data_IF_430569756873
#
_entry.id   IF_430569756873
#
_cell.length_a   1.000
_cell.length_b   1.000
_cell.length_c   1.000
_cell.angle_alpha   90.00
_cell.angle_beta   90.00
_cell.angle_gamma   90.00
#
_symmetry.space_group_name_H-M   'P 1'
#
loop_
_entity.id
_entity.type
_entity.pdbx_description
1 polymer ?
#
# COMPACT_ATOMS: atom_id res chain seq x y z
N UNK A 1 -9.73 5.96 17.41
CA UNK A 1 -10.55 6.66 16.51
C UNK A 1 -10.13 6.58 15.09
N UNK A 2 -9.00 6.54 14.35
CA UNK A 2 -9.03 7.08 12.87
C UNK A 2 -8.54 5.41 12.37
N UNK A 3 -8.61 4.45 12.88
CA UNK A 3 -8.52 3.10 12.65
C UNK A 3 -9.84 2.62 12.47
N UNK A 4 -10.91 2.98 13.41
CA UNK A 4 -12.90 2.50 13.53
C UNK A 4 -13.24 3.72 12.25
N UNK A 5 -12.63 5.04 11.70
CA UNK A 5 -13.26 5.51 10.80
C UNK A 5 -13.23 4.99 9.16
N UNK A 6 -11.53 4.21 9.35
CA UNK A 6 -11.21 3.35 8.32
C UNK A 6 -12.10 1.92 8.05
N UNK A 7 -12.35 1.61 8.55
CA UNK A 7 -12.74 0.54 9.08
C UNK A 7 -14.46 0.94 8.61
N UNK A 8 -14.96 1.65 9.48
CA UNK A 8 -16.79 2.14 8.85
C UNK A 8 -16.33 2.83 7.12
N UNK A 9 -15.36 3.57 6.66
CA UNK A 9 -15.69 3.81 5.31
C UNK A 9 -15.22 3.20 4.33
N UNK A 10 -14.68 2.28 4.31
CA UNK A 10 -14.17 0.70 3.26
C UNK A 10 -15.12 0.09 3.63
N UNK A 11 -15.97 -0.16 4.76
CA UNK A 11 -17.17 -1.27 4.86
C UNK A 11 -18.22 -0.24 3.84
N UNK A 12 -18.33 1.17 3.63
CA UNK A 12 -19.30 1.71 3.70
C UNK A 12 -19.02 1.67 2.30
N UNK A 13 -17.95 1.70 1.62
CA UNK A 13 -17.37 1.95 0.24
C UNK A 13 -17.74 0.43 -1.11
N UNK A 14 -17.83 -0.64 0.02
CA UNK A 14 -17.62 -1.80 -0.66
C UNK A 14 -19.48 -2.34 -0.31
N UNK A 15 -20.32 -2.26 1.01
CA UNK A 15 -21.25 -2.85 0.90
C UNK A 15 -22.83 -1.89 0.73
N UNK A 16 -22.38 -0.51 0.67
CA UNK A 16 -23.36 0.54 -0.16
C UNK A 16 -23.70 0.11 -1.49
N UNK A 17 -22.28 -0.34 -2.36
CA UNK A 17 -22.98 -0.34 -3.87
C UNK A 17 -23.31 -1.97 -3.82
N UNK A 18 -22.73 -2.66 -3.43
CA UNK A 18 -23.30 -4.07 -3.04
C UNK A 18 -24.42 -3.98 -2.46
N UNK A 19 -25.05 -3.15 -2.16
CA UNK A 19 -26.89 -3.41 -1.29
C UNK A 19 -26.91 -4.83 -0.59
N UNK A 20 -26.27 -4.92 0.19
CA UNK A 20 -25.94 -6.10 0.69
C UNK A 20 -24.94 -6.69 1.92
N UNK A 21 -24.83 -6.89 2.55
CA UNK A 21 -23.91 -7.15 3.32
C UNK A 21 -23.59 -9.00 3.40
N UNK A 22 -24.28 -9.38 2.06
CA UNK A 22 -23.90 -10.90 2.06
C UNK A 22 -22.42 -10.72 1.23
N UNK A 23 -21.91 -9.89 0.65
CA UNK A 23 -20.57 -9.74 -0.17
C UNK A 23 -19.42 -10.71 0.37
N UNK A 24 -19.53 -11.65 0.93
CA UNK A 24 -18.20 -12.55 0.89
C UNK A 24 -16.86 -11.92 0.97
N UNK A 25 -16.73 -11.63 -0.40
CA UNK A 25 -15.20 -10.69 -0.63
C UNK A 25 -14.97 -9.91 -0.05
N UNK A 26 -16.36 -8.14 0.43
CA UNK A 26 -16.12 -7.44 1.02
C UNK A 26 -15.49 -8.03 2.66
N UNK A 27 -16.30 -9.16 3.17
CA UNK A 27 -15.80 -9.09 4.37
C UNK A 27 -14.66 -9.79 4.12
N UNK A 28 -14.06 -10.78 3.63
CA UNK A 28 -12.73 -11.29 3.77
C UNK A 28 -11.68 -10.21 3.37
N UNK A 29 -11.88 -8.92 2.26
CA UNK A 29 -10.93 -8.14 2.40
C UNK A 29 -11.19 -7.28 3.91
N UNK A 30 -11.93 -7.22 4.28
CA UNK A 30 -12.25 -6.02 5.66
C UNK A 30 -11.01 -7.20 6.29
N UNK A 31 -11.26 -8.40 6.93
CA UNK A 31 -10.59 -9.23 7.18
C UNK A 31 -8.86 -9.20 7.72
N UNK A 32 -8.70 -9.55 6.12
CA UNK A 32 -7.14 -9.60 5.88
C UNK A 32 -6.34 -8.07 5.70
N UNK A 33 -7.48 -6.86 5.26
CA UNK A 33 -7.08 -5.50 5.65
C UNK A 33 -6.48 -5.10 7.27
N UNK A 34 -7.88 -5.44 7.97
CA UNK A 34 -7.85 -4.62 9.28
C UNK A 34 -7.20 -5.65 10.42
N UNK A 35 -7.40 -6.72 10.34
CA UNK A 35 -6.81 -7.86 11.13
C UNK A 35 -5.23 -7.62 11.31
N UNK A 36 -4.63 -7.84 10.08
CA UNK A 36 -3.10 -7.61 10.50
C UNK A 36 -3.06 -5.83 10.84
N UNK A 37 -3.21 -5.33 10.42
CA UNK A 37 -3.47 -3.50 10.94
C UNK A 37 -3.74 -3.48 12.17
N UNK A 38 -4.01 -4.27 13.04
CA UNK A 38 -4.86 -4.43 14.69
C UNK A 38 -3.28 -5.22 15.17
N UNK A 39 -3.18 -5.98 15.24
CA UNK A 39 -2.42 -6.81 15.54
C UNK A 39 -0.89 -5.83 15.22
N UNK A 40 -0.53 -5.39 14.28
CA UNK A 40 0.42 -4.49 14.28
C UNK A 40 0.45 -3.19 14.80
N UNK A 41 -0.59 -2.46 15.14
CA UNK A 41 -0.84 -1.11 15.43
C UNK A 41 -0.72 -1.86 17.67
N UNK A 42 -1.43 -2.71 17.32
CA UNK A 42 -1.15 -3.03 19.17
C UNK A 42 0.36 -3.66 19.30
N UNK A 43 0.71 -4.01 18.54
CA UNK A 43 2.41 -4.22 18.97
C UNK A 43 3.17 -3.18 18.85
N UNK A 44 3.34 -2.41 18.11
CA UNK A 44 3.64 -1.20 17.69
C UNK A 44 3.52 -0.07 18.58
N UNK A 45 2.27 0.18 19.33
CA UNK A 45 1.68 0.61 21.01
C UNK A 45 2.18 0.73 22.29
N UNK A 46 2.90 -0.55 21.85
CA UNK A 46 3.64 -0.93 23.46
C UNK A 46 5.04 -1.07 23.34
N UNK A 47 5.70 -1.29 21.87
CA UNK A 47 7.21 -1.89 21.69
C UNK A 47 7.79 -0.48 21.23
N UNK A 48 6.75 0.28 20.28
CA UNK A 48 7.47 1.41 19.48
C UNK A 48 6.44 2.83 19.44
N UNK A 49 6.10 2.97 20.48
CA UNK A 49 4.90 4.05 20.12
C UNK A 49 5.36 5.27 19.17
N UNK A 50 6.42 5.65 19.34
CA UNK A 50 7.21 6.84 18.78
C UNK A 50 7.21 6.99 16.84
N UNK A 51 7.47 5.25 16.82
CA UNK A 51 7.19 5.05 15.56
C UNK A 51 5.89 5.01 14.94
N UNK A 52 5.16 4.43 15.85
CA UNK A 52 3.41 4.09 15.58
C UNK A 52 2.90 5.99 15.16
N UNK A 53 3.59 6.83 16.13
CA UNK A 53 2.88 8.08 15.87
C UNK A 53 3.82 8.82 14.80
N UNK A 54 5.05 8.48 14.39
CA UNK A 54 5.27 8.96 13.14
C UNK A 54 4.42 8.27 11.57
N UNK A 55 3.90 7.04 11.75
CA UNK A 55 3.22 6.41 10.87
C UNK A 55 1.73 7.10 11.04
N UNK A 56 1.17 7.53 11.91
CA UNK A 56 0.26 8.37 12.06
C UNK A 56 -0.20 9.24 11.72
N UNK A 57 1.00 10.23 11.80
CA UNK A 57 1.20 11.33 10.60
C UNK A 57 1.02 11.80 9.48
N UNK A 58 0.02 11.92 8.72
CA UNK A 58 -0.11 11.61 6.80
C UNK A 58 -0.61 13.26 6.51
N UNK A 59 0.52 14.45 7.09
CA UNK A 59 0.08 15.71 6.67
C UNK A 59 1.33 15.67 5.42
N UNK A 60 1.21 16.00 4.12
CA UNK A 60 2.00 15.85 3.51
C UNK A 60 2.25 17.30 3.02
N UNK A 61 3.68 17.79 2.50
CA UNK A 61 3.42 19.50 2.45
C UNK A 61 3.94 19.57 1.22
N UNK A 62 4.52 18.71 0.31
CA UNK A 62 4.64 18.77 -1.53
C UNK A 62 3.18 18.89 -2.29
N UNK A 63 3.42 19.83 -2.97
CA UNK A 63 2.11 19.71 -3.60
C UNK A 63 1.73 19.38 -4.61
N UNK A 64 2.64 18.45 -5.24
CA UNK A 64 2.73 17.24 -6.52
C UNK A 64 2.27 16.32 -5.38
N UNK A 65 3.26 15.59 -4.61
CA UNK A 65 2.63 14.57 -3.67
C UNK A 65 1.14 14.68 -3.04
N UNK A 66 0.68 15.94 -2.76
CA UNK A 66 -1.16 15.82 -2.65
C UNK A 66 -1.69 15.47 -3.58
N UNK A 67 -1.29 16.15 -4.97
CA UNK A 67 -2.38 15.46 -6.14
C UNK A 67 -1.88 14.24 -5.91
N UNK A 68 -0.98 13.75 -5.88
CA UNK A 68 -0.95 11.79 -6.08
C UNK A 68 -1.73 11.41 -5.17
N UNK A 69 -1.63 11.80 -4.18
CA UNK A 69 -2.50 10.89 -2.39
C UNK A 69 -3.86 11.42 -3.03
N UNK A 70 -4.49 12.82 -3.69
CA UNK A 70 -5.74 12.85 -4.07
C UNK A 70 -6.26 11.81 -5.11
N UNK A 71 -5.39 11.41 -5.88
CA UNK A 71 -5.69 10.53 -7.27
C UNK A 71 -5.68 8.90 -6.37
N UNK A 72 -4.67 8.44 -5.54
CA UNK A 72 -4.77 7.59 -5.07
C UNK A 72 -5.91 7.11 -4.63
N UNK A 73 -6.38 8.27 -3.46
CA UNK A 73 -8.19 8.63 -2.84
C UNK A 73 -9.06 8.06 -3.86
N UNK A 74 -9.02 8.60 -4.94
CA UNK A 74 -10.11 8.85 -5.69
C UNK A 74 -10.26 7.26 -6.51
N UNK A 75 -8.96 6.75 -6.78
CA UNK A 75 -8.71 5.30 -7.51
C UNK A 75 -9.10 4.11 -6.59
N UNK A 76 -9.12 4.46 -5.08
CA UNK A 76 -9.50 3.93 -3.99
C UNK A 76 -11.12 3.87 -3.45
N UNK A 77 -11.37 4.73 -3.65
CA UNK A 77 -13.07 5.12 -3.86
C UNK A 77 -14.09 4.49 -4.85
N UNK A 78 -13.14 4.88 -6.20
CA UNK A 78 -13.68 4.46 -7.08
C UNK A 78 -13.35 2.94 -7.48
N UNK A 79 -12.27 1.86 -6.67
CA UNK A 79 -12.52 0.26 -7.02
C UNK A 79 -13.08 -0.10 -6.31
N UNK A 80 -13.07 0.31 -4.91
CA UNK A 80 -14.38 -0.28 -4.21
C UNK A 80 -15.60 -0.32 -4.72
N UNK A 81 -16.03 0.98 -4.75
CA UNK A 81 -17.23 1.04 -5.40
C UNK A 81 -17.70 0.48 -6.40
N UNK A 82 -17.06 0.54 -7.21
CA UNK A 82 -17.01 -0.68 -9.08
C UNK A 82 -16.99 -2.45 -8.07
N UNK A 83 -16.34 -2.61 -7.55
CA UNK A 83 -16.32 -3.87 -6.43
C UNK A 83 -17.72 -4.42 -6.11
N UNK A 84 -18.26 -3.47 -5.38
CA UNK A 84 -19.69 -3.34 -4.86
C UNK A 84 -20.70 -3.21 -5.90
N UNK A 85 -20.65 -3.00 -6.85
CA UNK A 85 -21.30 -2.82 -8.30
C UNK A 85 -21.11 -4.13 -8.65
N UNK A 86 -20.22 -4.29 -9.29
CA UNK A 86 -19.78 -5.71 -9.68
C UNK A 86 -19.94 -6.62 -8.88
N UNK A 87 -20.21 -6.94 -7.61
CA UNK A 87 -21.00 -7.80 -6.64
C UNK A 87 -22.07 -7.55 -7.49
N UNK A 88 -22.92 -6.99 -6.96
CA UNK A 88 -24.22 -6.55 -7.17
C UNK A 88 -25.15 -7.22 -8.37
N UNK A 89 -24.43 -6.68 -9.40
CA UNK A 89 -24.78 -6.79 -10.58
C UNK A 89 -23.92 -8.25 -11.21
N UNK A 90 -23.44 -8.93 -10.80
CA UNK A 90 -22.84 -10.41 -11.21
C UNK A 90 -21.81 -9.87 -12.46
N UNK A 91 -21.49 -8.85 -13.03
CA UNK A 91 -20.59 -8.75 -13.89
C UNK A 91 -19.52 -9.05 -14.07
N UNK A 92 -18.86 -10.22 -12.78
CA UNK A 92 -17.55 -10.66 -13.15
C UNK A 92 -18.15 -12.05 -12.47
N UNK A 93 -17.01 -12.70 -12.96
CA UNK A 93 -17.10 -14.48 -12.68
C UNK A 93 -15.48 -14.64 -12.30
N UNK A 94 -14.92 -14.36 -10.88
CA UNK A 94 -13.63 -14.82 -10.39
C UNK A 94 -13.47 -15.78 -10.15
N UNK A 95 -13.24 -17.06 -10.41
CA UNK A 95 -12.52 -18.50 -10.35
C UNK A 95 -12.08 -17.97 -8.59
N UNK A 96 -12.83 -19.28 -7.55
CA UNK A 96 -12.43 -19.23 -6.21
C UNK A 96 -10.66 -19.64 -6.56
N UNK A 97 -10.08 -20.05 -6.43
CA UNK A 97 -8.61 -19.90 -6.48
C UNK A 97 -8.12 -19.32 -6.91
N UNK A 98 -8.27 -18.03 -8.04
CA UNK A 98 -7.54 -16.83 -8.15
C UNK A 98 -8.01 -15.96 -6.87
N UNK A 99 -9.35 -15.97 -5.63
CA UNK A 99 -9.45 -15.13 -4.42
C UNK A 99 -8.55 -15.39 -3.55
N UNK A 100 -8.13 -16.91 -3.76
CA UNK A 100 -7.21 -17.72 -2.58
C UNK A 100 -5.51 -17.04 -2.97
N UNK A 101 -5.15 -17.21 -3.96
CA UNK A 101 -3.86 -17.07 -4.81
C UNK A 101 -3.32 -15.47 -3.85
N UNK A 102 -5.23 -14.51 -4.96
CA UNK A 102 -4.81 -13.35 -3.90
C UNK A 102 -4.67 -12.99 -2.76
N UNK A 103 -4.91 -13.56 -2.04
CA UNK A 103 -5.52 -13.52 -0.28
C UNK A 103 -3.95 -13.81 -0.03
N UNK A 104 -3.12 -15.15 -0.30
CA UNK A 104 -1.88 -15.65 -0.25
C UNK A 104 -0.66 -14.09 -0.13
N UNK A 105 -0.87 -13.86 -1.76
CA UNK A 105 -0.37 -12.46 -2.19
C UNK A 105 -0.14 -11.59 -1.25
N UNK A 106 -1.47 -11.44 -0.93
CA UNK A 106 -2.35 -10.05 -0.27
C UNK A 106 -1.06 -10.18 1.34
N UNK A 107 -1.42 -11.16 2.26
CA UNK A 107 -0.73 -11.94 3.58
C UNK A 107 0.63 -11.62 3.17
N UNK A 108 1.55 -12.29 2.16
CA UNK A 108 2.79 -12.34 1.87
C UNK A 108 3.35 -10.73 1.55
N UNK A 109 2.14 -9.88 0.79
CA UNK A 109 2.85 -8.14 1.05
C UNK A 109 3.04 -8.01 1.91
N UNK A 110 2.11 -8.13 3.61
CA UNK A 110 1.93 -7.70 4.37
C UNK A 110 3.22 -7.88 5.37
N UNK A 111 3.73 -8.95 4.75
CA UNK A 111 4.90 -9.25 5.78
C UNK A 111 5.89 -8.91 4.97
N UNK A 112 5.96 -8.86 3.77
CA UNK A 112 6.82 -7.92 3.10
C UNK A 112 7.08 -6.03 3.74
N UNK A 113 5.94 -5.70 3.75
CA UNK A 113 5.62 -4.29 4.14
C UNK A 113 5.96 -4.28 6.10
N UNK A 114 6.06 -5.11 6.90
CA UNK A 114 7.00 -5.35 8.18
C UNK A 114 7.69 -5.28 8.02
N UNK A 115 8.45 -6.12 7.20
CA UNK A 115 9.88 -6.22 6.96
C UNK A 115 10.71 -4.91 6.79
N UNK A 116 10.22 -4.55 5.76
CA UNK A 116 10.88 -2.59 5.22
C UNK A 116 10.57 -2.32 6.47
N UNK A 117 9.25 -1.94 7.63
CA UNK A 117 9.39 -1.48 8.51
C UNK A 117 10.52 -1.09 9.71
N UNK A 118 10.77 -2.54 9.62
CA UNK A 118 11.88 -3.29 10.70
C UNK A 118 13.17 -2.93 10.18
N UNK A 119 13.10 -2.96 8.85
CA UNK A 119 14.39 -2.66 8.64
C UNK A 119 14.78 -0.87 8.67
N UNK A 120 13.93 -0.75 8.19
CA UNK A 120 14.21 1.11 8.14
C UNK A 120 13.03 2.21 8.91
N UNK A 121 14.04 2.35 10.09
CA UNK A 121 13.35 3.29 10.80
C UNK A 121 12.81 4.99 10.89
N UNK A 122 13.92 4.91 9.59
CA UNK A 122 13.30 6.33 8.73
C UNK A 122 12.10 6.34 7.81
N UNK A 123 11.51 5.08 7.82
CA UNK A 123 10.45 4.95 7.06
C UNK A 123 8.94 5.76 7.21
N UNK A 124 8.64 6.95 6.45
CA UNK A 124 7.68 8.02 6.26
C UNK A 124 6.59 7.52 5.18
N UNK A 125 5.53 7.97 5.90
CA UNK A 125 4.61 8.51 4.90
C UNK A 125 4.05 9.56 3.96
N UNK A 126 5.40 10.37 4.20
CA UNK A 126 5.17 11.94 3.64
C UNK A 126 6.68 11.45 3.12
N UNK A 127 7.14 12.36 1.68
CA UNK A 127 8.31 12.63 1.06
C UNK A 127 9.07 13.41 1.89
N UNK A 128 10.25 13.10 3.05
CA UNK A 128 11.14 13.90 3.35
C UNK A 128 12.19 13.37 3.89
N UNK A 129 13.42 14.24 4.17
CA UNK A 129 14.68 13.24 4.81
C UNK A 129 14.87 13.85 5.96
N UNK A 130 14.75 13.26 7.11
CA UNK A 130 14.92 13.10 8.52
C UNK A 130 16.20 13.66 8.44
N UNK A 131 16.65 14.38 9.94
CA UNK A 131 17.81 14.80 10.37
C UNK A 131 18.91 13.73 10.80
N UNK A 132 19.99 13.55 10.59
CA UNK A 132 20.67 12.37 10.91
C UNK A 132 20.74 11.15 10.15
N UNK A 133 19.43 10.78 9.07
CA UNK A 133 18.73 9.61 8.10
C UNK A 133 19.82 9.46 7.44
N UNK A 134 20.46 8.26 7.26
CA UNK A 134 21.58 7.32 6.88
C UNK A 134 20.68 6.59 5.92
N UNK A 135 21.60 6.48 4.45
CA UNK A 135 20.94 5.33 3.35
C UNK A 135 21.18 3.81 4.36
N UNK A 136 19.83 3.58 3.99
CA UNK A 136 19.87 1.75 4.47
C UNK A 136 19.75 1.03 2.98
N UNK A 137 20.93 -0.01 3.19
CA UNK A 137 21.58 -0.49 1.61
C UNK A 137 21.46 -2.28 2.13
N UNK A 138 20.90 -2.40 3.35
CA UNK A 138 20.97 -3.96 3.60
C UNK A 138 19.88 -4.65 3.62
N UNK A 139 19.43 -5.75 3.82
CA UNK A 139 18.27 -6.74 3.50
C UNK A 139 17.34 -6.73 2.42
N UNK A 140 16.32 -6.17 2.52
CA UNK A 140 15.24 -5.96 1.16
C UNK A 140 16.03 -4.77 0.44
N UNK A 141 16.37 -3.64 1.02
CA UNK A 141 16.96 -2.60 0.25
C UNK A 141 18.41 -2.76 -0.37
N UNK A 142 18.86 -3.78 0.14
CA UNK A 142 19.73 -4.66 -0.54
C UNK A 142 19.30 -5.09 -2.32
N UNK A 143 18.53 -5.72 -2.66
CA UNK A 143 18.00 -5.83 -3.29
C UNK A 143 17.16 -4.77 -4.29
N UNK A 144 16.46 -4.51 -3.86
CA UNK A 144 15.77 -3.23 -4.36
C UNK A 144 15.74 -1.99 -3.92
N UNK A 145 15.62 -0.66 -4.45
CA UNK A 145 15.60 0.67 -3.49
C UNK A 145 14.60 1.07 -2.99
N UNK A 146 13.33 0.33 -3.23
CA UNK A 146 11.79 1.04 -3.03
C UNK A 146 11.07 -0.21 -2.08
N UNK A 147 11.60 -1.31 -1.75
CA UNK A 147 10.77 -2.29 -1.50
C UNK A 147 9.47 -1.94 -0.97
N UNK A 148 9.14 -1.28 0.20
CA UNK A 148 8.03 -0.70 0.54
C UNK A 148 6.85 -0.70 -0.67
N UNK A 149 7.40 -0.10 -2.16
CA UNK A 149 6.56 -0.09 -3.01
C UNK A 149 6.55 -1.08 -3.35
N UNK A 150 7.22 -1.85 -3.83
CA UNK A 150 6.97 -3.13 -4.06
C UNK A 150 5.77 -3.77 -3.24
N UNK A 151 6.13 -3.94 -2.24
CA UNK A 151 5.01 -4.22 -1.52
C UNK A 151 3.77 -4.22 -1.92
N UNK A 152 3.21 -2.56 -1.17
CA UNK A 152 2.16 -1.71 -1.53
C UNK A 152 1.57 -2.46 -3.06
N UNK A 153 2.39 -2.60 -3.78
CA UNK A 153 1.71 -2.74 -5.29
C UNK A 153 1.56 -4.19 -5.66
N UNK A 154 1.91 -4.92 -5.07
CA UNK A 154 1.20 -6.62 -5.02
C UNK A 154 0.21 -6.34 -3.95
N UNK A 155 -0.05 -6.01 -2.55
CA UNK A 155 -0.85 -5.49 -1.99
C UNK A 155 -2.51 -5.01 -2.27
N UNK A 156 -1.86 -3.85 -2.91
CA UNK A 156 -3.20 -3.10 -3.57
C UNK A 156 -3.68 -3.59 -4.76
N UNK A 157 -3.01 -4.22 -5.80
CA UNK A 157 -3.28 -5.35 -6.90
C UNK A 157 -4.13 -6.50 -6.01
N UNK A 158 -4.13 -6.69 -5.06
CA UNK A 158 -4.49 -8.22 -5.05
C UNK A 158 -5.84 -7.71 -4.13
N UNK A 159 -6.12 -6.51 -3.79
CA UNK A 159 -7.72 -6.56 -3.51
C UNK A 159 -8.45 -6.62 -4.43
N UNK A 160 -8.85 -6.08 -5.20
CA UNK A 160 -10.03 -6.31 -6.58
C UNK A 160 -10.18 -7.52 -6.77
N UNK A 161 -9.24 -8.76 -6.76
CA UNK A 161 -8.98 -10.01 -7.11
C UNK A 161 -8.81 -10.39 -5.89
N UNK A 162 -9.47 -10.17 -4.68
CA UNK A 162 -10.14 -10.61 -3.24
C UNK A 162 -11.28 -10.44 -3.12
N UNK A 163 -11.70 -9.37 -4.10
CA UNK A 163 -13.30 -8.84 -4.03
C UNK A 163 -13.86 -9.32 -5.09
N UNK A 164 -13.10 -10.29 -6.26
CA UNK A 164 -14.18 -10.82 -6.96
C UNK A 164 -14.08 -10.33 -7.97
N UNK A 165 -13.58 -8.60 -8.80
CA UNK A 165 -14.07 -8.04 -9.77
C UNK A 165 -12.81 -8.00 -10.73
N UNK A 166 -13.31 -8.10 -11.55
CA UNK A 166 -12.12 -7.55 -12.89
C UNK A 166 -12.05 -6.17 -13.35
N UNK A 167 -13.69 -5.55 -12.76
CA UNK A 167 -13.82 -4.35 -13.24
C UNK A 167 -13.06 -3.22 -12.27
N UNK A 168 -13.19 -4.10 -10.84
CA UNK A 168 -12.11 -2.66 -10.24
C UNK A 168 -11.02 -3.14 -10.00
N UNK A 169 -10.27 -4.30 -10.95
CA UNK A 169 -9.10 -4.85 -11.41
C UNK A 169 -8.55 -3.89 -12.25
N UNK A 170 -8.97 -2.97 -13.45
CA UNK A 170 -8.82 -2.08 -14.06
C UNK A 170 -9.16 -0.76 -13.24
N UNK A 171 -9.51 -0.43 -12.72
CA UNK A 171 -9.30 0.48 -11.99
C UNK A 171 -7.99 0.89 -10.95
N UNK A 172 -7.72 -0.29 -10.18
CA UNK A 172 -6.98 -0.42 -9.92
C UNK A 172 -5.04 -0.54 -10.38
N UNK A 173 -5.58 -1.02 -11.68
CA UNK A 173 -4.84 -0.89 -12.37
C UNK A 173 -3.66 0.44 -12.98
N UNK A 174 -4.17 1.78 -12.49
CA UNK A 174 -3.96 2.94 -12.10
C UNK A 174 -2.66 3.12 -10.92
N UNK A 175 -2.85 2.11 -10.10
CA UNK A 175 -1.63 2.21 -8.86
C UNK A 175 -0.11 2.13 -9.51
N UNK A 176 0.46 1.48 -10.09
CA UNK A 176 1.41 1.50 -11.13
C UNK A 176 2.24 2.69 -11.38
N UNK A 177 1.24 3.53 -12.53
CA UNK A 177 1.47 4.84 -12.49
C UNK A 177 1.46 5.84 -11.11
N UNK A 178 0.46 5.43 -10.25
CA UNK A 178 1.08 6.03 -9.01
C UNK A 178 2.43 6.19 -8.38
N UNK A 179 2.87 5.25 -8.33
CA UNK A 179 3.99 5.03 -7.53
C UNK A 179 4.94 5.43 -8.46
N UNK A 180 5.14 4.90 -9.75
CA UNK A 180 6.02 5.53 -10.44
C UNK A 180 6.34 7.22 -10.45
N UNK A 181 5.08 7.70 -10.14
CA UNK A 181 5.37 8.80 -10.31
C UNK A 181 5.94 9.84 -8.93
N UNK A 182 5.15 9.07 -7.65
CA UNK A 182 5.65 8.86 -6.03
C UNK A 182 7.67 8.26 -6.21
N UNK A 183 7.65 7.60 -6.81
CA UNK A 183 9.30 6.95 -6.42
C UNK A 183 9.93 8.37 -7.16
N UNK A 184 9.77 8.45 -8.32
CA UNK A 184 10.61 9.22 -9.25
C UNK A 184 11.47 10.53 -8.24
N UNK A 185 9.80 11.30 -7.67
CA UNK A 185 9.73 12.29 -6.50
C UNK A 185 10.90 12.59 -5.91
N UNK A 186 10.57 11.55 -4.97
CA UNK A 186 11.74 10.24 -3.70
C UNK A 186 12.95 10.51 -4.31
N UNK A 187 13.23 9.51 -5.21
CA UNK A 187 14.22 9.25 -5.99
C UNK A 187 15.12 10.93 -6.37
N UNK A 188 14.63 11.75 -6.56
CA UNK A 188 15.22 13.06 -6.92
C UNK A 188 15.66 13.85 -5.57
N UNK A 189 14.42 13.72 -4.29
CA UNK A 189 14.96 14.64 -3.00
C UNK A 189 15.65 13.84 -2.23
N UNK A 190 15.84 12.64 -2.28
CA UNK A 190 16.68 11.80 -1.93
C UNK A 190 18.24 11.76 -2.66
N UNK A 191 18.54 11.99 -4.17
CA UNK A 191 19.79 12.47 -4.20
C UNK A 191 20.28 13.33 -3.95
N UNK A 192 19.36 14.76 -3.91
CA UNK A 192 19.53 15.77 -3.55
C UNK A 192 20.40 16.18 -2.34
N UNK A 193 19.15 15.42 -0.88
CA UNK A 193 19.31 15.68 0.36
C UNK A 193 19.77 14.70 1.17
N UNK A 194 19.78 13.77 0.19
CA UNK A 194 20.46 12.17 1.54
C UNK A 194 21.66 11.87 1.06
N UNK A 195 23.09 12.45 1.96
CA UNK A 195 24.35 11.61 1.46
C UNK A 195 24.74 10.14 1.44
N UNK A 196 25.45 9.44 0.25
CA UNK A 196 25.08 8.69 0.06
C UNK A 196 24.50 7.79 -0.84
N UNK A 197 23.33 8.69 -0.99
CA UNK A 197 22.58 7.94 -1.76
C UNK A 197 22.49 8.07 -3.31
N UNK A 198 23.24 8.76 -3.96
CA UNK A 198 23.96 8.37 -5.42
C UNK A 198 24.67 7.81 -5.12
N UNK A 199 25.62 7.18 -4.61
CA UNK A 199 26.42 5.77 -4.53
C UNK A 199 25.53 4.70 -4.37
N UNK A 200 24.65 4.43 -3.32
CA UNK A 200 23.78 3.42 -3.10
C UNK A 200 23.13 3.24 -4.62
N UNK A 201 22.21 4.15 -5.18
CA UNK A 201 21.43 4.41 -6.48
C UNK A 201 22.51 3.85 -7.73
N UNK A 202 23.92 3.20 -7.71
CA UNK A 202 24.43 3.04 -8.46
C UNK A 202 25.06 1.27 -8.09
N UNK A 203 25.07 0.78 -6.59
CA UNK A 203 25.09 -0.36 -6.28
C UNK A 203 23.96 -0.86 -6.21
N UNK A 204 22.71 -0.73 -5.95
CA UNK A 204 21.44 -0.98 -6.24
C UNK A 204 20.55 -0.42 -7.46
N UNK A 205 20.43 -1.40 -8.44
CA UNK A 205 20.41 -1.08 -9.76
C UNK A 205 18.69 -0.98 -10.07
N UNK A 206 18.01 -1.77 -9.39
CA UNK A 206 16.56 -2.41 -9.22
C UNK A 206 15.61 -1.35 -8.40
N UNK A 207 14.40 -0.93 -9.25
CA UNK A 207 13.91 0.33 -7.99
C UNK A 207 12.42 -0.82 -7.42
N UNK A 208 11.94 -1.58 -8.03
CA UNK A 208 11.02 -2.52 -7.63
C UNK A 208 11.21 -3.47 -7.58
N UNK A 209 11.16 -4.43 -8.72
CA UNK A 209 11.61 -5.60 -9.18
C UNK A 209 12.69 -6.31 -9.29
N UNK A 210 13.37 -7.09 -8.83
CA UNK A 210 15.02 -7.76 -9.12
C UNK A 210 14.53 -7.85 -10.69
N UNK A 211 15.78 -7.80 -11.42
CA UNK A 211 15.82 -7.92 -12.72
C UNK A 211 15.04 -7.17 -13.76
N UNK A 212 13.50 -6.53 -13.66
CA UNK A 212 12.91 -6.03 -14.69
C UNK A 212 12.98 -4.55 -14.14
N UNK A 213 13.09 -3.88 -13.58
CA UNK A 213 13.09 -2.96 -13.16
C UNK A 213 13.57 -2.14 -12.01
#
# INVERSE_FOLDING_TARGET
MKFGLGLVMVGALLFWPAGTFAYAGGWLLLGLLFGPMLIAGFVMFFKTPDFLAKRLDAKEKQATQKGVLAFAGLMFIGGFAVAGLDFRFGWSEMPQWVVIAASAVFLVSYGLYAEVMRENAYLSRTIKVEEGQKVVDTGLYGMVRHPMYTATLFLFLSMPLILGSWYALLVFAAYPVIIIVRLKDEEELLTRELPGYAAYKQKVKYRLLPFVW
#
